data_IF_625639271639
#
_entry.id   IF_625639271639
#
_cell.length_a   1.000
_cell.length_b   1.000
_cell.length_c   1.000
_cell.angle_alpha   90.00
_cell.angle_beta   90.00
_cell.angle_gamma   90.00
#
_symmetry.space_group_name_H-M   'P 1'
#
loop_
_entity.id
_entity.type
_entity.pdbx_description
1 polymer ?
#
# COMPACT_ATOMS: atom_id res chain seq x y z
N UNK A 1 -49.40 2.19 -55.63
CA UNK A 1 -50.68 0.87 -54.91
C UNK A 1 -49.81 1.04 -53.37
N UNK A 2 -50.01 0.76 -52.74
CA UNK A 2 -50.40 0.59 -51.23
C UNK A 2 -49.96 -0.38 -50.97
N UNK A 3 -48.80 -0.58 -49.96
CA UNK A 3 -49.18 -1.46 -48.69
C UNK A 3 -47.57 -2.18 -48.11
N UNK A 4 -46.97 -1.28 -47.54
CA UNK A 4 -47.26 -1.71 -45.66
C UNK A 4 -46.56 -3.56 -45.61
N UNK A 5 -45.12 -3.31 -44.80
CA UNK A 5 -44.54 -4.56 -43.74
C UNK A 5 -43.81 -3.80 -42.78
N UNK A 6 -44.02 -4.47 -41.46
CA UNK A 6 -44.67 -3.74 -40.43
C UNK A 6 -42.98 -3.55 -39.66
N UNK A 7 -42.05 -2.91 -38.67
CA UNK A 7 -41.02 -2.85 -38.13
C UNK A 7 -40.96 -3.99 -36.96
N UNK A 8 -40.41 -4.29 -36.25
CA UNK A 8 -39.73 -4.50 -34.72
C UNK A 8 -39.12 -5.78 -35.10
N UNK A 9 -37.51 -5.49 -34.48
CA UNK A 9 -36.30 -4.64 -33.24
C UNK A 9 -35.48 -4.90 -33.15
N UNK A 10 -34.44 -3.97 -33.07
CA UNK A 10 -33.81 -4.07 -32.10
C UNK A 10 -32.85 -4.65 -31.49
N UNK A 11 -31.57 -4.87 -31.82
CA UNK A 11 -30.97 -5.31 -30.89
C UNK A 11 -29.44 -4.82 -31.13
N UNK A 12 -29.26 -3.65 -30.66
CA UNK A 12 -27.12 -3.21 -30.47
C UNK A 12 -26.71 -4.03 -29.35
N UNK A 13 -25.83 -4.27 -30.01
CA UNK A 13 -25.06 -5.45 -28.76
C UNK A 13 -24.04 -4.07 -28.37
N UNK A 14 -24.33 -3.58 -27.39
CA UNK A 14 -23.34 -2.22 -26.42
C UNK A 14 -22.57 -3.37 -25.89
N UNK A 15 -20.79 -3.44 -26.17
CA UNK A 15 -19.99 -4.05 -25.90
C UNK A 15 -19.69 -3.11 -24.26
N UNK A 16 -20.56 -3.73 -23.69
CA UNK A 16 -19.91 -2.74 -21.57
C UNK A 16 -18.44 -3.38 -21.28
N UNK A 17 -17.87 -2.23 -21.67
CA UNK A 17 -16.83 -1.68 -20.91
C UNK A 17 -16.74 -1.72 -19.53
N UNK A 18 -16.48 -2.54 -18.91
CA UNK A 18 -16.46 -2.24 -16.93
C UNK A 18 -15.39 -1.50 -17.01
N UNK A 19 -15.32 -0.03 -17.17
CA UNK A 19 -14.61 0.97 -16.14
C UNK A 19 -15.28 0.45 -15.11
N UNK A 20 -14.18 0.37 -14.20
CA UNK A 20 -14.80 0.51 -12.92
C UNK A 20 -13.75 1.86 -12.42
N UNK A 21 -14.41 2.82 -12.88
CA UNK A 21 -14.21 4.51 -12.61
C UNK A 21 -14.62 4.46 -10.74
N UNK A 22 -13.46 3.64 -10.03
CA UNK A 22 -12.62 4.74 -8.48
C UNK A 22 -13.15 6.05 -9.10
N UNK A 23 -14.38 6.51 -8.94
CA UNK A 23 -14.63 7.94 -8.96
C UNK A 23 -13.72 8.19 -7.35
N UNK A 24 -12.97 8.73 -7.56
CA UNK A 24 -11.67 9.62 -6.76
C UNK A 24 -13.07 10.76 -6.58
N UNK A 25 -12.94 11.49 -6.08
CA UNK A 25 -13.55 13.06 -5.93
C UNK A 25 -12.73 14.06 -5.55
N UNK A 26 -12.57 14.93 -6.30
CA UNK A 26 -11.33 16.10 -6.03
C UNK A 26 -11.43 16.90 -5.03
N UNK A 27 -12.01 16.23 -3.68
CA UNK A 27 -12.71 16.60 -2.72
C UNK A 27 -12.84 15.50 -1.39
N UNK A 28 -12.65 16.05 -0.10
CA UNK A 28 -13.45 15.79 0.94
C UNK A 28 -13.99 15.90 1.78
N UNK A 29 -15.34 16.23 0.99
CA UNK A 29 -16.34 16.92 1.25
C UNK A 29 -17.52 15.92 2.17
N UNK A 30 -17.51 14.44 1.84
CA UNK A 30 -18.22 13.55 2.46
C UNK A 30 -18.26 13.19 3.55
N UNK A 31 -16.80 13.81 4.43
CA UNK A 31 -16.15 13.02 5.22
C UNK A 31 -15.90 14.42 6.32
N UNK A 32 -16.48 15.78 5.83
CA UNK A 32 -16.22 17.04 6.30
C UNK A 32 -17.45 16.78 7.30
N UNK A 33 -17.44 17.82 8.98
CA UNK A 33 -18.29 17.93 10.03
C UNK A 33 -18.62 19.39 9.31
N UNK A 34 -20.41 19.08 9.30
CA UNK A 34 -21.03 20.66 9.40
C UNK A 34 -21.18 20.69 10.75
N UNK A 35 -20.44 21.97 11.08
CA UNK A 35 -20.93 22.38 12.48
C UNK A 35 -22.34 22.99 12.70
N UNK A 36 -23.18 23.16 11.36
CA UNK A 36 -24.56 22.96 11.87
C UNK A 36 -25.16 21.29 12.06
N UNK A 37 -25.05 20.74 11.39
CA UNK A 37 -25.56 18.91 11.56
C UNK A 37 -24.88 18.56 12.92
N UNK A 38 -26.05 18.33 14.11
CA UNK A 38 -25.53 17.54 15.37
C UNK A 38 -25.73 16.25 15.10
N UNK A 39 -23.59 15.98 14.24
CA UNK A 39 -23.53 14.55 14.33
C UNK A 39 -23.10 14.12 15.00
N UNK A 40 -23.56 12.60 16.20
CA UNK A 40 -22.94 11.90 16.67
C UNK A 40 -21.91 10.81 16.53
N UNK A 41 -20.92 11.30 17.22
CA UNK A 41 -19.56 9.98 17.05
C UNK A 41 -19.61 9.05 18.14
N UNK A 42 -19.39 8.03 17.21
CA UNK A 42 -18.95 6.48 18.28
C UNK A 42 -17.54 6.72 18.63
N UNK A 43 -16.69 7.57 18.40
CA UNK A 43 -15.63 7.82 19.45
C UNK A 43 -14.68 9.28 18.67
N UNK A 44 -14.25 9.80 19.08
CA UNK A 44 -13.30 11.05 19.46
C UNK A 44 -11.49 11.07 19.30
N UNK A 45 -10.68 11.30 18.44
CA UNK A 45 -9.48 10.97 18.05
C UNK A 45 -8.82 12.45 18.00
N UNK A 46 -8.10 12.91 18.26
CA UNK A 46 -7.25 13.97 18.31
C UNK A 46 -5.72 13.88 18.58
N UNK A 47 -4.86 14.54 17.77
CA UNK A 47 -3.46 14.30 17.73
C UNK A 47 -2.99 15.98 17.17
N UNK A 48 -2.49 16.66 18.23
CA UNK A 48 -2.29 18.31 17.94
C UNK A 48 -0.34 18.14 18.76
N UNK A 49 -0.04 18.99 17.90
CA UNK A 49 1.27 19.65 18.29
C UNK A 49 1.02 19.94 19.86
N UNK A 50 0.05 20.31 20.20
CA UNK A 50 -0.32 21.59 21.30
C UNK A 50 -1.03 21.27 21.87
N UNK A 51 -1.40 21.33 23.25
CA UNK A 51 -2.56 20.74 24.06
C UNK A 51 -3.18 19.97 24.36
N UNK A 52 -4.29 19.38 24.97
CA UNK A 52 -4.68 17.65 24.87
C UNK A 52 -5.14 17.15 23.44
N UNK A 53 -4.14 16.14 23.61
CA UNK A 53 -4.84 15.02 22.59
C UNK A 53 -5.45 13.90 23.24
N UNK A 54 -6.14 12.77 22.15
CA UNK A 54 -6.42 11.67 22.87
C UNK A 54 -6.32 10.94 21.59
N UNK A 55 -4.88 9.92 21.57
CA UNK A 55 -3.95 9.03 20.32
C UNK A 55 -4.38 8.00 20.28
N UNK A 56 -5.51 7.51 21.57
CA UNK A 56 -6.04 6.12 21.55
C UNK A 56 -7.64 6.02 21.74
N UNK A 57 -8.47 5.37 21.22
CA UNK A 57 -9.78 5.23 20.98
C UNK A 57 -10.41 3.80 20.81
N UNK A 58 -10.97 3.39 21.57
CA UNK A 58 -11.52 2.17 21.52
C UNK A 58 -12.75 2.57 21.68
N UNK A 59 -13.39 1.58 20.52
CA UNK A 59 -14.82 1.64 20.64
C UNK A 59 -15.31 0.12 20.20
N UNK A 60 -16.43 0.01 21.39
CA UNK A 60 -17.14 -1.60 21.50
C UNK A 60 -18.01 -2.09 19.91
N UNK A 61 -17.60 -2.44 18.69
CA UNK A 61 -18.57 -2.64 17.89
C UNK A 61 -19.75 -3.08 18.02
N UNK A 62 -20.38 -3.72 19.30
CA UNK A 62 -21.68 -4.00 19.71
C UNK A 62 -22.63 -3.17 20.10
N UNK A 63 -21.90 -1.89 20.37
CA UNK A 63 -22.84 -0.69 20.51
C UNK A 63 -22.58 0.44 19.32
N UNK A 64 -22.21 0.63 18.12
CA UNK A 64 -22.04 1.23 17.19
C UNK A 64 -23.46 1.13 16.76
N UNK A 65 -24.27 1.76 16.35
CA UNK A 65 -25.53 1.64 14.83
C UNK A 65 -25.23 1.88 13.70
N UNK A 66 -24.83 0.65 13.31
CA UNK A 66 -25.10 0.08 11.84
C UNK A 66 -23.50 -0.79 11.59
N UNK A 67 -23.26 -0.41 10.80
CA UNK A 67 -21.98 -1.24 9.78
C UNK A 67 -20.78 -0.66 9.81
N UNK A 68 -20.48 0.63 10.46
CA UNK A 68 -19.91 1.70 10.46
C UNK A 68 -19.68 2.61 11.20
N UNK A 69 -18.35 2.68 12.38
CA UNK A 69 -18.31 3.82 13.36
C UNK A 69 -18.11 4.55 12.86
N UNK A 70 -18.82 6.17 13.55
CA UNK A 70 -18.50 7.23 12.83
C UNK A 70 -17.51 8.26 14.05
N UNK A 71 -16.36 8.12 13.39
CA UNK A 71 -15.41 8.84 14.56
C UNK A 71 -15.03 10.00 13.58
N UNK A 72 -15.24 10.86 15.25
CA UNK A 72 -14.53 12.33 14.87
C UNK A 72 -12.54 12.07 14.00
N UNK A 73 -11.96 12.72 13.50
CA UNK A 73 -10.68 12.61 13.61
C UNK A 73 -10.05 14.21 13.60
N UNK A 74 -9.42 14.66 14.54
CA UNK A 74 -8.96 16.13 14.07
C UNK A 74 -7.26 15.98 14.65
N UNK A 75 -6.67 16.59 13.54
CA UNK A 75 -5.38 17.22 13.90
C UNK A 75 -5.23 18.38 13.46
N UNK A 76 -3.87 18.56 14.19
CA UNK A 76 -3.45 20.64 14.47
C UNK A 76 -2.12 20.32 14.22
N UNK A 77 -1.39 21.06 13.76
CA UNK A 77 0.18 21.44 13.86
C UNK A 77 0.17 22.72 13.75
N UNK A 78 1.09 23.67 14.31
CA UNK A 78 1.70 25.29 14.61
C UNK A 78 2.76 25.37 13.49
N UNK A 79 3.53 23.97 13.58
CA UNK A 79 5.33 24.03 13.19
C UNK A 79 4.99 23.45 11.43
N UNK A 80 4.37 22.57 11.12
CA UNK A 80 4.25 22.14 9.89
C UNK A 80 2.97 22.27 8.89
N UNK A 81 2.57 22.64 7.88
CA UNK A 81 1.49 22.66 7.22
C UNK A 81 1.02 20.99 6.64
N UNK A 82 0.07 20.20 7.25
CA UNK A 82 0.00 19.04 6.66
C UNK A 82 -0.48 18.97 5.43
N UNK A 83 -0.19 18.27 4.40
CA UNK A 83 -0.54 18.09 2.97
C UNK A 83 -0.88 16.47 2.89
N UNK A 84 -1.03 15.73 3.47
CA UNK A 84 -1.81 14.33 3.05
C UNK A 84 -1.96 13.83 4.62
N UNK A 85 -3.38 13.06 4.46
CA UNK A 85 -3.70 11.86 5.80
C UNK A 85 -3.66 10.45 5.26
N UNK A 86 -3.14 10.09 6.07
CA UNK A 86 -2.79 8.27 6.14
C UNK A 86 -3.50 7.54 6.96
N UNK A 87 -4.22 6.40 6.68
CA UNK A 87 -4.98 5.53 6.81
C UNK A 87 -4.50 4.24 7.19
N UNK A 88 -4.26 3.35 8.11
CA UNK A 88 -3.65 1.88 7.85
C UNK A 88 -5.19 1.26 8.56
N UNK A 89 -5.23 -0.12 8.27
CA UNK A 89 -5.76 -1.00 9.12
C UNK A 89 -5.28 -2.24 9.16
N UNK A 90 -5.36 -3.02 10.46
CA UNK A 90 -5.44 -4.24 10.29
C UNK A 90 -6.39 -5.15 11.05
N UNK A 91 -6.94 -5.94 10.33
CA UNK A 91 -7.95 -6.50 10.45
C UNK A 91 -7.83 -7.77 10.91
N UNK A 92 -8.30 -8.15 12.47
CA UNK A 92 -8.00 -9.29 13.20
C UNK A 92 -6.23 -9.77 13.15
N UNK A 93 -5.51 -9.07 13.24
CA UNK A 93 -4.04 -9.22 13.28
C UNK A 93 -3.54 -9.64 12.38
N UNK A 94 -4.07 -9.66 11.08
CA UNK A 94 -3.32 -10.30 9.46
C UNK A 94 -2.54 -9.59 8.70
N UNK A 95 -1.93 -8.08 10.29
CA UNK A 95 -1.06 -6.96 9.31
C UNK A 95 -1.64 -5.70 8.70
N UNK A 96 -0.94 -5.03 8.82
CA UNK A 96 -1.41 -3.37 8.03
C UNK A 96 -1.14 -3.27 6.52
N UNK A 97 -2.62 -2.92 6.07
CA UNK A 97 -2.92 -2.18 4.58
C UNK A 97 -3.25 -0.99 4.68
N UNK A 98 -3.44 -0.37 3.90
CA UNK A 98 -3.57 0.78 3.60
C UNK A 98 -5.36 0.74 3.62
N UNK A 99 -6.25 1.42 4.51
CA UNK A 99 -7.41 1.51 4.54
C UNK A 99 -8.05 2.23 3.34
N UNK A 100 -9.20 1.59 2.62
CA UNK A 100 -9.70 1.88 1.49
C UNK A 100 -11.04 2.49 1.94
N UNK A 101 -11.18 4.27 1.97
CA UNK A 101 -12.47 4.89 1.99
C UNK A 101 -13.29 4.43 1.05
N UNK A 102 -13.77 3.63 0.44
CA UNK A 102 -14.37 3.77 -0.50
C UNK A 102 -15.57 2.04 0.23
N UNK A 103 -14.81 1.31 1.00
CA UNK A 103 -15.65 0.61 1.42
C UNK A 103 -16.61 0.77 2.00
N UNK A 104 -16.25 2.06 3.41
CA UNK A 104 -17.57 3.02 4.18
C UNK A 104 -18.07 3.54 3.17
N UNK A 105 -18.14 3.49 1.44
CA UNK A 105 -19.04 4.24 1.03
C UNK A 105 -19.00 5.94 0.84
N UNK A 106 -18.10 6.83 1.40
CA UNK A 106 -17.54 7.78 1.08
C UNK A 106 -16.67 7.92 0.01
N UNK A 107 -16.61 9.10 -0.68
CA UNK A 107 -15.66 9.76 -1.51
C UNK A 107 -14.68 10.89 -0.96
N UNK A 108 -13.27 10.91 -1.37
CA UNK A 108 -12.09 11.37 -0.72
C UNK A 108 -11.27 11.90 -1.79
N UNK A 109 -10.37 12.71 -1.41
CA UNK A 109 -9.32 13.33 -2.34
C UNK A 109 -8.19 11.84 -2.00
N UNK A 110 -8.49 10.35 -2.45
CA UNK A 110 -7.57 9.51 -2.15
C UNK A 110 -6.41 9.73 -3.57
N UNK A 111 -4.89 9.49 -2.79
CA UNK A 111 -3.94 9.57 -3.88
C UNK A 111 -3.44 7.85 -4.19
N UNK A 112 -2.70 7.36 -5.15
CA UNK A 112 -2.69 6.39 -5.56
C UNK A 112 -1.68 5.44 -4.31
N UNK A 113 -0.99 6.57 -3.44
CA UNK A 113 -0.26 5.46 -2.44
C UNK A 113 -0.97 5.46 -1.36
N UNK A 114 -2.03 5.40 -1.50
CA UNK A 114 -3.55 5.53 -0.30
C UNK A 114 -3.57 6.79 0.65
N UNK A 115 -2.99 7.41 0.44
CA UNK A 115 -2.99 9.12 1.48
C UNK A 115 -4.31 9.72 0.83
N UNK A 116 -4.80 10.37 1.86
CA UNK A 116 -6.05 11.48 1.35
C UNK A 116 -5.07 13.10 0.95
N UNK A 117 -5.46 13.64 -0.01
CA UNK A 117 -4.74 14.85 0.02
C UNK A 117 -5.90 15.55 0.98
N UNK A 118 -4.91 16.48 1.51
CA UNK A 118 -5.39 17.86 2.80
C UNK A 118 -4.79 19.36 1.78
N UNK A 119 -6.32 19.97 1.50
CA UNK A 119 -6.27 21.07 0.54
C UNK A 119 -5.30 22.08 1.67
N UNK A 120 -5.06 23.00 0.87
CA UNK A 120 -3.92 23.91 1.76
C UNK A 120 -4.81 24.55 2.65
N UNK A 121 -6.24 24.57 2.89
CA UNK A 121 -7.17 25.23 3.76
C UNK A 121 -7.14 24.83 5.28
N UNK A 122 -6.55 23.29 4.65
CA UNK A 122 -6.94 22.18 6.06
C UNK A 122 -5.27 21.71 6.56
N UNK A 123 -4.64 22.69 6.11
CA UNK A 123 -3.25 22.70 6.11
C UNK A 123 -2.79 22.49 8.01
N UNK A 124 -3.21 23.21 8.88
CA UNK A 124 -2.61 23.79 9.82
C UNK A 124 -4.12 23.10 11.10
N UNK A 125 -5.27 22.94 10.51
CA UNK A 125 -5.77 21.66 11.18
C UNK A 125 -7.04 21.14 10.31
N UNK A 126 -7.93 20.04 10.90
CA UNK A 126 -8.40 19.46 10.11
C UNK A 126 -9.64 18.55 10.76
N UNK A 127 -10.87 18.95 10.73
CA UNK A 127 -11.77 17.54 11.12
C UNK A 127 -12.43 16.82 10.79
N UNK A 128 -12.19 16.17 10.67
CA UNK A 128 -13.43 15.14 9.68
C UNK A 128 -13.99 13.94 10.30
N UNK A 129 -15.23 13.43 9.68
CA UNK A 129 -15.89 12.37 10.06
C UNK A 129 -15.98 11.39 9.30
N UNK A 130 -15.02 10.37 10.14
CA UNK A 130 -14.55 9.37 8.97
C UNK A 130 -15.21 8.01 10.11
N UNK A 131 -15.84 7.12 8.63
CA UNK A 131 -16.49 6.05 8.92
C UNK A 131 -15.56 4.82 8.41
N UNK A 132 -15.41 4.21 9.75
CA UNK A 132 -14.77 3.14 10.01
C UNK A 132 -15.63 2.20 10.12
N UNK A 133 -15.72 1.08 9.29
CA UNK A 133 -15.99 -0.30 9.33
C UNK A 133 -16.03 -0.86 11.29
N UNK A 134 -16.97 -1.43 11.03
CA UNK A 134 -17.54 -2.47 12.60
C UNK A 134 -16.81 -3.66 11.98
N UNK A 135 -15.73 -4.13 12.85
CA UNK A 135 -15.51 -5.60 12.30
C UNK A 135 -16.81 -6.82 12.72
N UNK A 136 -16.33 -7.41 11.27
CA UNK A 136 -17.83 -8.66 11.12
C UNK A 136 -17.65 -9.99 12.20
N UNK A 137 -18.83 -10.57 12.27
CA UNK A 137 -18.74 -11.51 13.12
C UNK A 137 -17.83 -13.00 12.98
N UNK A 138 -16.66 -12.27 11.98
CA UNK A 138 -15.79 -13.56 12.47
C UNK A 138 -14.16 -12.86 12.36
N UNK A 139 -14.51 -11.33 12.47
CA UNK A 139 -12.86 -10.55 13.00
C UNK A 139 -13.32 -10.60 14.61
N UNK A 140 -12.55 -10.39 15.16
CA UNK A 140 -11.78 -10.10 16.55
C UNK A 140 -11.80 -8.32 16.83
N UNK A 141 -11.06 -7.83 15.78
CA UNK A 141 -10.89 -6.49 15.78
C UNK A 141 -10.77 -5.63 14.62
N UNK A 142 -10.17 -4.72 14.81
CA UNK A 142 -10.03 -3.46 13.26
C UNK A 142 -9.12 -2.48 14.21
N UNK A 143 -8.05 -2.24 14.00
CA UNK A 143 -7.11 -1.55 14.26
C UNK A 143 -6.56 -0.83 13.21
N UNK A 144 -6.98 0.51 13.39
CA UNK A 144 -6.76 1.97 12.23
C UNK A 144 -5.41 2.18 12.87
N UNK A 145 -4.15 2.57 12.48
CA UNK A 145 -3.48 4.27 12.44
C UNK A 145 -3.48 4.99 11.62
N UNK A 146 -3.28 6.17 12.23
CA UNK A 146 -3.90 7.16 11.24
C UNK A 146 -2.76 8.55 11.58
N UNK A 147 -2.28 9.18 10.64
CA UNK A 147 -1.07 10.18 10.83
C UNK A 147 -1.39 11.35 10.11
N UNK A 148 -0.48 12.35 9.87
CA UNK A 148 -0.75 13.21 8.60
C UNK A 148 0.84 14.01 8.28
N UNK A 149 0.94 13.57 7.08
CA UNK A 149 2.62 14.39 6.45
C UNK A 149 2.82 15.53 5.82
N UNK A 150 3.82 15.97 5.79
CA UNK A 150 3.64 17.23 5.29
C UNK A 150 4.36 16.88 3.69
N UNK A 151 3.67 15.79 3.36
CA UNK A 151 3.89 15.62 1.61
C UNK A 151 4.00 14.02 1.34
N UNK A 152 4.17 13.55 0.07
CA UNK A 152 4.36 12.42 0.00
C UNK A 152 5.85 11.71 0.59
N UNK A 153 5.81 10.12 0.53
CA UNK A 153 6.78 9.12 0.66
C UNK A 153 6.29 7.99 1.62
N UNK A 154 7.45 7.49 2.03
CA UNK A 154 6.84 5.66 2.43
C UNK A 154 6.17 5.91 3.85
N UNK A 155 4.98 5.61 3.32
CA UNK A 155 3.99 6.05 4.70
C UNK A 155 4.29 4.90 6.30
N UNK A 156 5.31 3.78 6.23
CA UNK A 156 5.60 3.17 7.26
C UNK A 156 6.76 3.67 8.03
N UNK A 157 7.63 4.98 7.24
CA UNK A 157 8.49 5.58 8.17
C UNK A 157 7.58 6.67 8.91
N UNK A 158 7.01 6.56 10.16
CA UNK A 158 6.71 7.13 10.83
C UNK A 158 7.14 8.80 11.20
N UNK A 159 8.70 8.37 11.75
CA UNK A 159 9.75 9.51 11.90
C UNK A 159 10.06 10.37 10.31
N UNK A 160 9.62 9.81 9.28
CA UNK A 160 9.97 10.84 8.28
C UNK A 160 8.73 11.46 7.61
N UNK A 161 8.69 13.01 7.48
CA UNK A 161 7.30 13.97 7.18
C UNK A 161 6.24 14.16 8.31
N UNK A 162 5.96 13.39 9.00
CA UNK A 162 5.39 13.60 10.25
C UNK A 162 4.91 15.12 10.46
N UNK A 163 3.75 15.63 10.35
CA UNK A 163 3.61 17.10 10.26
C UNK A 163 3.64 16.98 11.84
N UNK A 164 3.68 16.49 12.69
CA UNK A 164 3.79 16.90 13.92
C UNK A 164 4.80 16.68 14.92
N UNK A 165 5.18 15.53 15.00
CA UNK A 165 6.28 15.19 15.59
C UNK A 165 6.41 13.58 14.67
N UNK A 166 7.89 12.74 15.12
CA UNK A 166 8.58 11.42 14.99
C UNK A 166 7.33 10.29 15.42
N UNK A 167 6.51 10.66 16.26
CA UNK A 167 5.67 9.62 17.41
C UNK A 167 4.36 10.22 16.96
N UNK A 168 3.85 11.15 16.56
CA UNK A 168 2.23 11.51 16.77
C UNK A 168 1.58 10.96 14.96
N UNK A 169 0.83 9.77 16.17
CA UNK A 169 0.01 8.93 15.38
C UNK A 169 -0.96 8.56 16.61
N UNK A 170 -2.23 8.38 15.69
CA UNK A 170 -3.93 8.20 16.12
C UNK A 170 -3.70 6.42 15.99
N UNK A 171 -4.62 6.44 16.97
CA UNK A 171 -4.59 4.94 16.63
C UNK A 171 -6.38 4.66 17.31
N UNK A 172 -7.30 4.05 16.14
CA UNK A 172 -8.65 3.80 16.70
C UNK A 172 -8.68 2.04 16.75
N UNK A 173 -9.08 1.01 17.83
CA UNK A 173 -9.92 0.29 17.98
C UNK A 173 -10.79 -0.39 18.05
N UNK A 174 -11.73 -1.09 16.96
CA UNK A 174 -12.90 -1.46 16.64
C UNK A 174 -12.95 -2.83 17.47
N UNK A 175 -13.29 -2.95 18.26
CA UNK A 175 -13.85 -4.55 18.75
C UNK A 175 -14.60 -5.15 18.48
N UNK A 176 -14.89 -6.34 17.89
CA UNK A 176 -15.88 -7.26 17.36
C UNK A 176 -15.90 -9.17 18.19
N UNK A 177 -16.64 -9.62 17.72
CA UNK A 177 -16.64 -10.72 19.01
C UNK A 177 -15.69 -11.85 18.29
N UNK A 178 -15.67 -12.31 17.02
CA UNK A 178 -14.42 -12.88 17.18
C UNK A 178 -13.17 -13.15 17.72
N UNK A 179 -12.51 -14.31 17.10
CA UNK A 179 -11.26 -14.27 18.05
C UNK A 179 -10.14 -14.45 16.75
N UNK A 180 -9.17 -13.77 17.14
CA UNK A 180 -8.14 -13.45 16.20
C UNK A 180 -7.00 -14.74 16.10
N UNK A 181 -7.43 -15.63 14.73
CA UNK A 181 -6.38 -16.05 14.41
C UNK A 181 -5.35 -16.27 13.61
N UNK A 182 -4.38 -15.08 13.56
CA UNK A 182 -3.15 -14.61 12.92
C UNK A 182 -2.64 -15.01 13.75
N UNK A 183 -1.50 -15.80 12.43
CA UNK A 183 -0.20 -16.70 13.02
C UNK A 183 0.84 -15.45 13.46
N UNK A 184 0.95 -14.25 13.16
CA UNK A 184 1.68 -13.28 12.86
C UNK A 184 2.57 -13.15 11.54
N UNK A 185 1.52 -14.03 10.40
CA UNK A 185 2.45 -13.75 9.22
C UNK A 185 1.49 -13.39 7.99
N UNK A 186 2.07 -12.62 7.48
CA UNK A 186 0.96 -12.68 5.54
C UNK A 186 2.01 -13.09 4.58
N UNK A 187 0.71 -13.83 4.10
CA UNK A 187 1.16 -14.81 3.09
C UNK A 187 0.39 -14.42 1.39
N UNK A 188 1.02 -14.31 0.50
CA UNK A 188 0.54 -13.74 -1.00
C UNK A 188 1.59 -14.54 -1.79
N UNK A 189 1.26 -14.69 -2.97
CA UNK A 189 1.96 -14.62 -4.04
C UNK A 189 1.39 -13.47 -5.23
N UNK A 190 2.67 -13.13 -5.60
CA UNK A 190 2.52 -11.96 -7.04
C UNK A 190 3.31 -12.30 -8.17
N UNK A 191 2.83 -11.72 -9.13
CA UNK A 191 4.18 -11.89 -10.98
C UNK A 191 3.98 -11.07 -10.77
N UNK A 192 6.12 -10.73 -11.12
CA UNK A 192 6.47 -9.39 -11.39
C UNK A 192 7.30 -9.43 -12.73
N UNK A 193 7.57 -8.56 -13.80
CA UNK A 193 7.86 -8.62 -14.52
C UNK A 193 9.37 -7.59 -14.94
N UNK A 194 10.04 -8.77 -16.07
CA UNK A 194 11.38 -8.63 -15.70
C UNK A 194 12.19 -7.13 -16.16
N UNK A 195 11.48 -6.29 -16.92
CA UNK A 195 11.71 -5.01 -16.88
C UNK A 195 11.19 -4.09 -17.22
N UNK A 196 10.91 -2.99 -16.90
CA UNK A 196 10.20 -1.37 -17.21
C UNK A 196 9.95 -1.62 -18.84
N UNK A 197 9.53 -1.11 -19.24
CA UNK A 197 9.64 -1.02 -20.60
C UNK A 197 9.69 -0.11 -20.83
N UNK A 198 10.14 0.83 -22.33
CA UNK A 198 10.74 2.10 -22.21
C UNK A 198 9.26 3.05 -21.94
N UNK A 199 8.07 2.77 -22.39
CA UNK A 199 6.92 3.62 -21.71
C UNK A 199 6.78 3.41 -20.54
N UNK A 200 7.45 2.73 -19.47
CA UNK A 200 7.60 2.55 -18.31
C UNK A 200 6.20 1.72 -17.83
N UNK A 201 5.47 1.19 -18.40
CA UNK A 201 4.12 0.30 -18.62
C UNK A 201 4.22 -1.12 -17.51
N UNK A 202 5.52 -1.60 -17.35
CA UNK A 202 5.61 -2.99 -16.69
C UNK A 202 5.58 -3.02 -15.30
N UNK A 203 4.80 -3.86 -14.77
CA UNK A 203 4.94 -4.83 -13.05
C UNK A 203 6.20 -4.84 -12.78
N UNK A 204 7.15 -3.61 -12.32
CA UNK A 204 8.46 -4.12 -11.85
C UNK A 204 8.59 -4.80 -10.56
N UNK A 205 8.49 -3.02 -9.73
CA UNK A 205 8.40 -3.34 -8.49
C UNK A 205 7.15 -3.86 -7.32
N UNK A 206 7.53 -3.88 -6.12
CA UNK A 206 6.60 -4.63 -5.07
C UNK A 206 7.36 -3.78 -4.13
N UNK A 207 5.70 -3.76 -3.61
CA UNK A 207 5.71 -4.01 -1.81
C UNK A 207 5.23 -4.80 -0.93
N UNK A 208 5.97 -5.25 -0.45
CA UNK A 208 5.56 -6.25 0.40
C UNK A 208 4.23 -5.31 1.47
N UNK A 209 4.67 -4.94 1.63
CA UNK A 209 3.62 -4.14 3.20
C UNK A 209 1.87 -4.15 2.43
N UNK A 210 1.74 -3.75 1.19
CA UNK A 210 0.43 -3.70 0.83
C UNK A 210 0.73 -4.98 -0.35
N UNK A 211 1.21 -5.51 -0.36
CA UNK A 211 1.22 -6.84 -1.61
C UNK A 211 0.65 -6.21 -3.13
N UNK A 212 1.34 -5.25 -3.12
CA UNK A 212 1.02 -4.49 -5.11
C UNK A 212 2.20 -4.93 -5.70
N UNK A 213 1.97 -5.03 -7.04
CA UNK A 213 3.34 -4.71 -7.82
C UNK A 213 2.67 -3.38 -8.69
N UNK A 214 4.06 -2.80 -8.88
CA UNK A 214 3.76 -1.41 -9.66
C UNK A 214 4.28 -1.03 -11.13
N UNK A 215 4.37 -0.04 -11.48
CA UNK A 215 5.12 0.26 -12.72
C UNK A 215 5.48 1.55 -12.72
N UNK A 216 6.66 1.55 -12.93
CA UNK A 216 8.13 2.41 -12.84
C UNK A 216 7.23 3.95 -12.93
N UNK A 217 6.35 4.34 -14.22
CA UNK A 217 5.40 4.95 -14.50
C UNK A 217 4.85 5.57 -13.33
N UNK A 218 4.59 4.74 -12.34
CA UNK A 218 3.70 5.01 -11.15
C UNK A 218 4.66 6.00 -10.35
N UNK A 219 6.31 6.01 -10.30
CA UNK A 219 6.93 6.10 -9.11
C UNK A 219 6.44 7.23 -8.50
N UNK A 220 6.58 8.59 -9.25
CA UNK A 220 6.23 10.19 -8.63
C UNK A 220 5.19 9.64 -7.34
N UNK A 221 4.30 9.07 -7.31
CA UNK A 221 3.63 8.90 -6.10
C UNK A 221 3.96 7.77 -5.07
N UNK A 222 4.48 6.48 -5.59
CA UNK A 222 4.62 5.58 -5.22
C UNK A 222 6.05 5.06 -4.78
N UNK A 223 6.59 5.07 -5.33
CA UNK A 223 8.40 4.59 -5.48
C UNK A 223 8.82 4.20 -3.96
N UNK A 224 8.57 5.21 -3.04
CA UNK A 224 8.76 5.50 -1.54
C UNK A 224 8.56 3.81 -1.29
N UNK A 225 7.05 3.39 -1.73
CA UNK A 225 6.05 2.10 -1.09
C UNK A 225 7.19 1.02 -1.08
N UNK A 226 7.89 1.11 -2.68
CA UNK A 226 8.68 -0.17 -3.37
C UNK A 226 9.31 -1.12 -2.57
N UNK A 227 9.89 -1.77 -2.20
CA UNK A 227 10.78 -2.48 -1.23
C UNK A 227 11.45 -3.69 -2.52
N UNK A 228 11.15 -4.19 -3.27
CA UNK A 228 12.06 -4.77 -4.44
C UNK A 228 11.38 -4.47 -6.26
N UNK A 229 12.45 -4.54 -6.86
CA UNK A 229 11.77 -5.33 -8.35
C UNK A 229 12.64 -6.28 -8.49
N UNK A 230 11.88 -7.00 -9.72
CA UNK A 230 12.67 -8.02 -10.66
C UNK A 230 13.22 -7.62 -11.90
N UNK A 231 14.16 -8.32 -12.22
CA UNK A 231 14.86 -7.97 -13.53
C UNK A 231 15.37 -9.36 -14.15
N UNK A 232 15.64 -9.06 -15.58
CA UNK A 232 16.39 -10.28 -16.40
C UNK A 232 17.67 -9.30 -17.20
N UNK A 233 18.51 -9.85 -17.05
CA UNK A 233 20.20 -9.07 -17.52
C UNK A 233 20.36 -10.47 -18.34
N UNK A 234 21.56 -9.83 -19.15
CA UNK A 234 22.20 -10.99 -20.30
C UNK A 234 23.32 -11.87 -19.00
N UNK A 235 23.93 -11.34 -18.61
CA UNK A 235 24.37 -11.78 -17.62
C UNK A 235 24.37 -12.28 -16.08
N UNK A 236 22.67 -11.37 -15.67
CA UNK A 236 22.22 -11.86 -14.36
C UNK A 236 21.47 -12.78 -14.39
N UNK A 237 20.80 -13.12 -15.29
CA UNK A 237 19.33 -13.91 -15.54
C UNK A 237 18.45 -13.17 -14.63
N UNK A 238 17.64 -13.66 -14.24
CA UNK A 238 16.43 -13.57 -13.25
C UNK A 238 16.87 -13.32 -12.03
N UNK A 239 16.43 -11.95 -11.46
CA UNK A 239 17.58 -11.48 -10.79
C UNK A 239 16.63 -10.45 -9.79
N UNK A 240 16.35 -10.34 -8.18
CA UNK A 240 16.04 -9.35 -7.39
C UNK A 240 16.66 -8.45 -6.93
N UNK A 241 16.23 -7.11 -6.75
CA UNK A 241 16.68 -5.82 -6.31
C UNK A 241 15.85 -5.03 -5.60
N UNK A 242 16.92 -4.72 -4.30
CA UNK A 242 16.38 -3.50 -3.28
C UNK A 242 15.60 -2.14 -4.71
N UNK A 243 14.37 -1.68 -4.36
CA UNK A 243 14.38 -0.44 -4.74
C UNK A 243 15.29 0.59 -4.73
N UNK A 244 16.01 0.99 -3.73
CA UNK A 244 17.25 2.09 -3.63
C UNK A 244 18.43 0.87 -4.23
N UNK A 245 18.23 0.21 -4.56
CA UNK A 245 19.91 -0.12 -4.92
C UNK A 245 19.62 -1.62 -6.57
N UNK A 246 18.69 -0.96 -7.19
CA UNK A 246 18.07 -1.81 -8.63
C UNK A 246 19.19 -1.43 -9.51
N UNK A 247 19.48 -1.76 -10.53
CA UNK A 247 20.14 -1.88 -11.41
C UNK A 247 19.72 -0.64 -12.10
N UNK A 248 20.65 0.46 -12.76
CA UNK A 248 20.34 0.77 -14.22
C UNK A 248 19.77 0.25 -15.17
N UNK A 249 19.02 -0.44 -15.53
CA UNK A 249 18.41 -1.13 -16.63
C UNK A 249 17.59 -0.47 -17.82
N UNK A 250 17.06 0.73 -16.96
CA UNK A 250 15.94 1.57 -17.78
C UNK A 250 16.69 2.20 -19.21
N UNK A 251 15.53 2.01 -20.48
CA UNK A 251 16.02 2.83 -21.79
C UNK A 251 15.21 3.33 -21.95
N UNK A 252 14.21 4.29 -21.65
CA UNK A 252 13.26 5.38 -21.72
C UNK A 252 13.04 5.78 -22.90
N UNK A 253 13.93 6.41 -23.89
CA UNK A 253 14.56 6.76 -25.15
C UNK A 253 14.65 5.89 -25.96
N UNK A 254 15.25 4.59 -25.77
CA UNK A 254 15.64 3.45 -26.66
C UNK A 254 16.67 3.67 -27.40
N UNK A 255 17.64 4.23 -26.88
CA UNK A 255 18.99 4.68 -27.36
C UNK A 255 20.00 3.80 -27.00
N UNK A 256 19.80 3.12 -26.76
CA UNK A 256 20.73 1.96 -25.76
C UNK A 256 21.80 2.22 -24.91
N UNK A 257 21.19 3.48 -24.37
CA UNK A 257 22.13 3.99 -22.91
C UNK A 257 21.10 3.76 -21.96
N UNK A 258 21.64 2.96 -20.79
CA UNK A 258 20.97 3.13 -19.54
C UNK A 258 20.84 4.10 -18.92
N UNK A 259 19.47 4.59 -18.62
CA UNK A 259 18.50 5.98 -18.04
C UNK A 259 19.14 5.58 -16.51
N UNK A 260 19.06 7.03 -15.91
CA UNK A 260 19.32 6.91 -14.49
C UNK A 260 18.46 5.92 -13.23
N UNK A 261 18.66 5.68 -12.01
CA UNK A 261 18.62 5.08 -10.83
C UNK A 261 17.08 5.19 -11.01
N UNK A 262 16.24 4.72 -10.38
CA UNK A 262 14.80 4.74 -9.70
C UNK A 262 14.63 6.18 -9.52
N UNK A 263 15.79 6.68 -8.90
CA UNK A 263 15.14 7.66 -8.43
C UNK A 263 15.25 9.32 -9.02
N UNK A 264 16.04 9.11 -10.22
CA UNK A 264 16.51 9.69 -11.28
C UNK A 264 15.09 10.02 -12.10
N UNK A 265 14.46 8.67 -11.95
CA UNK A 265 12.75 8.40 -12.79
C UNK A 265 12.25 8.50 -12.60
N UNK A 266 11.72 8.64 -10.89
CA UNK A 266 10.79 8.43 -10.13
C UNK A 266 10.61 9.87 -9.81
N UNK A 267 11.61 10.80 -9.98
CA UNK A 267 11.71 11.95 -9.18
C UNK A 267 12.22 12.36 -7.75
N UNK A 268 11.99 10.51 -6.97
CA UNK A 268 11.95 10.55 -5.16
C UNK A 268 13.23 10.29 -5.37
N UNK A 269 13.45 10.79 -3.92
CA UNK A 269 14.77 10.96 -3.25
C UNK A 269 15.79 9.69 -3.00
N UNK A 270 16.84 9.57 -3.13
CA UNK A 270 17.56 8.19 -3.12
C UNK A 270 17.55 7.77 -1.82
N UNK A 271 17.49 8.17 -0.81
CA UNK A 271 17.35 7.93 0.80
C UNK A 271 16.14 7.69 0.96
N UNK A 272 14.86 8.07 0.10
CA UNK A 272 13.54 7.95 0.67
C UNK A 272 13.27 6.82 -0.22
N UNK A 273 14.10 5.68 -1.30
CA UNK A 273 13.97 4.35 -1.84
C UNK A 273 13.85 3.24 -0.20
N UNK A 274 13.64 2.25 -0.50
CA UNK A 274 13.37 1.15 0.06
C UNK A 274 14.55 0.18 0.32
N UNK A 275 14.97 0.04 1.25
CA UNK A 275 16.49 -0.76 1.69
C UNK A 275 15.69 -2.45 1.81
N UNK A 276 16.01 -3.08 0.95
CA UNK A 276 15.44 -4.49 1.20
C UNK A 276 16.77 -5.40 0.58
N UNK A 277 17.11 -6.25 2.17
CA UNK A 277 18.35 -6.84 2.36
C UNK A 277 17.69 -8.39 2.10
N UNK A 278 18.06 -8.90 1.12
CA UNK A 278 17.86 -10.37 0.91
C UNK A 278 18.78 -10.99 0.24
N UNK A 279 19.03 -12.09 0.53
CA UNK A 279 20.30 -13.63 0.09
C UNK A 279 19.07 -15.09 0.22
N UNK A 280 20.04 -16.18 -0.47
CA UNK A 280 19.39 -17.05 -0.78
C UNK A 280 19.22 -17.55 0.86
N UNK A 281 18.41 -18.84 0.94
CA UNK A 281 18.26 -19.26 2.50
C UNK A 281 18.03 -20.55 2.11
N UNK A 282 18.51 -21.12 2.87
CA UNK A 282 18.50 -22.66 3.79
C UNK A 282 17.65 -23.41 4.30
N UNK A 283 16.64 -22.15 4.70
CA UNK A 283 14.85 -22.61 5.57
C UNK A 283 14.33 -22.94 4.49
N UNK A 284 13.32 -24.07 5.15
CA UNK A 284 12.70 -24.70 4.31
C UNK A 284 10.87 -23.74 4.42
N UNK A 285 10.56 -22.95 3.09
CA UNK A 285 10.17 -22.04 2.92
C UNK A 285 8.29 -22.91 3.72
N UNK A 286 8.19 -24.47 3.14
CA UNK A 286 6.83 -24.83 3.61
C UNK A 286 6.40 -25.06 4.90
N UNK A 287 7.58 -25.28 5.60
CA UNK A 287 7.89 -25.16 7.13
C UNK A 287 7.51 -24.21 7.84
N UNK A 288 7.69 -22.52 7.71
CA UNK A 288 6.81 -21.17 8.07
C UNK A 288 5.67 -21.16 8.25
N UNK A 289 4.68 -21.44 9.66
CA UNK A 289 3.43 -21.15 9.52
C UNK A 289 3.33 -20.30 10.87
N UNK A 290 4.35 -19.64 11.70
CA UNK A 290 3.87 -18.19 12.27
C UNK A 290 5.28 -17.51 12.63
N UNK A 291 5.16 -16.37 12.73
CA UNK A 291 5.98 -14.97 12.87
C UNK A 291 7.60 -15.16 13.30
N UNK A 292 7.57 -16.44 14.67
CA UNK A 292 8.42 -16.66 15.77
C UNK A 292 9.30 -17.51 14.63
N UNK A 293 8.81 -18.39 13.82
CA UNK A 293 9.62 -19.30 12.55
C UNK A 293 10.82 -18.04 11.85
N UNK A 294 10.30 -16.89 10.72
CA UNK A 294 10.81 -15.89 10.72
C UNK A 294 11.99 -15.28 11.80
N UNK A 295 12.17 -15.50 13.06
CA UNK A 295 12.95 -14.68 13.80
C UNK A 295 14.39 -15.21 13.85
N UNK A 296 14.47 -16.49 13.10
CA UNK A 296 16.30 -16.79 12.86
C UNK A 296 16.49 -16.31 11.84
N UNK A 297 16.43 -15.40 10.34
CA UNK A 297 16.55 -14.88 9.91
C UNK A 297 17.57 -13.15 10.56
N UNK A 298 19.03 -13.38 9.75
CA UNK A 298 19.56 -12.18 9.82
C UNK A 298 19.56 -11.52 9.28
N UNK A 299 19.69 -10.27 9.38
CA UNK A 299 19.72 -8.82 7.82
C UNK A 299 21.12 -9.09 6.88
N UNK A 300 20.66 -9.84 5.76
CA UNK A 300 21.81 -9.91 5.18
C UNK A 300 22.76 -8.75 4.70
N UNK A 301 23.73 -8.55 4.21
CA UNK A 301 24.56 -7.83 3.93
C UNK A 301 24.29 -7.15 2.43
N UNK A 302 23.57 -8.08 1.60
CA UNK A 302 23.41 -8.20 0.12
C UNK A 302 22.34 -7.35 -0.42
N UNK A 303 21.71 -6.67 -1.02
CA UNK A 303 20.70 -5.90 -1.20
C UNK A 303 19.90 -6.51 -2.79
N UNK A 304 20.72 -7.16 -3.28
CA UNK A 304 20.59 -8.47 -4.62
C UNK A 304 20.86 -9.76 -4.59
N UNK A 305 19.96 -10.50 -5.65
CA UNK A 305 19.92 -11.47 -5.91
C UNK A 305 20.05 -12.30 -7.16
N UNK A 306 20.99 -12.78 -7.91
CA UNK A 306 20.85 -13.07 -9.64
C UNK A 306 20.77 -14.25 -9.96
N UNK A 307 20.86 -14.68 -10.91
CA UNK A 307 20.66 -15.89 -11.17
C UNK A 307 19.99 -17.36 -11.01
N UNK A 308 18.72 -16.66 -10.34
CA UNK A 308 17.42 -17.07 -9.62
C UNK A 308 16.85 -18.02 -10.74
N UNK A 309 16.52 -19.01 -9.99
CA UNK A 309 16.18 -20.56 -10.68
C UNK A 309 14.85 -21.24 -10.08
N UNK A 310 13.50 -21.70 -10.79
CA UNK A 310 11.99 -21.80 -10.02
C UNK A 310 12.92 -23.32 -8.89
N UNK A 311 12.29 -23.04 -7.69
CA UNK A 311 12.23 -23.79 -6.68
C UNK A 311 13.33 -22.83 -5.45
N UNK A 312 14.22 -21.76 -6.24
CA UNK A 312 15.21 -21.05 -5.40
C UNK A 312 14.30 -20.70 -3.86
N UNK A 313 14.42 -20.83 -2.79
CA UNK A 313 13.97 -19.87 -1.28
C UNK A 313 14.75 -18.98 -1.52
N UNK A 314 14.08 -17.65 -0.94
CA UNK A 314 15.19 -16.65 -0.18
C UNK A 314 14.68 -16.00 0.49
N UNK A 315 15.97 -15.79 1.82
CA UNK A 315 15.20 -15.00 3.10
C UNK A 315 15.69 -13.14 2.37
N UNK A 316 14.53 -12.48 3.28
CA UNK A 316 14.86 -11.12 3.53
C UNK A 316 14.32 -10.23 5.41
N UNK A 317 15.70 -9.23 5.10
CA UNK A 317 14.43 -8.51 5.98
C UNK A 317 14.64 -6.90 5.30
N UNK A 318 13.22 -6.34 5.40
CA UNK A 318 13.22 -4.96 5.26
C UNK A 318 13.80 -3.67 5.63
N UNK A 319 13.56 -2.63 5.53
CA UNK A 319 14.75 -1.58 6.36
C UNK A 319 13.49 -0.95 7.49
N UNK A 320 12.88 -1.69 7.65
CA UNK A 320 11.73 -1.65 9.06
C UNK A 320 11.56 -2.68 9.84
N UNK A 321 12.88 -3.41 9.43
CA UNK A 321 13.43 -5.11 10.09
C UNK A 321 12.46 -5.83 10.35
N UNK A 322 11.42 -5.96 9.31
CA UNK A 322 10.43 -7.14 9.13
C UNK A 322 11.29 -8.38 8.59
N UNK A 323 10.92 -9.33 8.65
CA UNK A 323 11.60 -10.82 8.16
C UNK A 323 10.59 -11.39 7.40
N UNK A 324 11.35 -12.59 6.22
CA UNK A 324 10.63 -12.87 5.39
C UNK A 324 11.08 -13.85 4.79
N UNK A 325 10.68 -14.81 4.03
CA UNK A 325 11.06 -15.68 2.75
C UNK A 325 10.41 -15.35 1.61
N UNK A 326 10.82 -16.09 0.67
CA UNK A 326 10.44 -16.06 -1.02
C UNK A 326 10.60 -17.07 -1.50
N UNK A 327 9.73 -17.88 -2.61
CA UNK A 327 10.00 -19.15 -2.98
C UNK A 327 9.62 -18.70 -4.21
N UNK A 328 10.78 -19.09 -5.31
CA UNK A 328 10.44 -19.06 -6.45
C UNK A 328 9.62 -19.71 -7.25
N UNK A 329 8.54 -19.47 -7.83
CA UNK A 329 7.14 -20.66 -7.81
C UNK A 329 7.30 -21.04 -9.65
N UNK A 330 7.64 -19.71 -10.23
CA UNK A 330 7.46 -20.03 -11.70
C UNK A 330 8.73 -18.75 -12.69
N UNK A 331 9.59 -19.46 -13.34
CA UNK A 331 10.16 -17.99 -14.31
C UNK A 331 9.78 -18.25 -15.76
N UNK A 332 9.38 -17.21 -16.35
CA UNK A 332 9.29 -17.15 -17.73
C UNK A 332 9.89 -16.32 -18.55
N UNK A 333 10.35 -16.69 -19.82
CA UNK A 333 11.07 -15.27 -20.60
C UNK A 333 12.55 -15.66 -20.48
N UNK A 334 13.35 -15.08 -21.58
CA UNK A 334 14.92 -14.80 -21.47
C UNK A 334 15.25 -13.15 -21.58
N UNK A 335 16.69 -12.88 -21.75
CA UNK A 335 16.92 -11.67 -21.54
C UNK A 335 16.41 -10.75 -23.00
N UNK A 336 15.70 -9.83 -22.95
CA UNK A 336 14.99 -9.20 -23.85
C UNK A 336 13.48 -9.33 -24.60
N UNK A 337 13.10 -10.47 -23.59
CA UNK A 337 11.20 -10.58 -24.10
C UNK A 337 10.44 -10.05 -22.51
N UNK A 338 9.42 -10.50 -22.96
CA UNK A 338 8.14 -10.47 -22.10
C UNK A 338 8.67 -11.20 -20.60
N UNK A 339 9.63 -11.42 -19.79
CA UNK A 339 10.25 -12.50 -18.96
C UNK A 339 9.00 -11.57 -17.92
N UNK A 340 9.00 -13.23 -16.76
CA UNK A 340 8.32 -12.61 -15.65
C UNK A 340 8.68 -13.65 -14.32
N UNK A 341 8.16 -13.34 -12.93
CA UNK A 341 8.44 -14.12 -12.22
C UNK A 341 7.47 -14.26 -11.27
N UNK A 342 7.23 -15.81 -10.83
CA UNK A 342 6.22 -15.81 -9.66
C UNK A 342 6.74 -16.24 -8.01
N UNK A 343 6.71 -15.24 -7.15
CA UNK A 343 6.78 -15.47 -6.06
C UNK A 343 5.47 -16.09 -5.34
N UNK A 344 5.95 -16.82 -4.25
CA UNK A 344 5.62 -16.81 -3.02
C UNK A 344 6.24 -16.39 -1.75
N UNK A 345 5.51 -15.51 -1.23
CA UNK A 345 6.06 -15.00 0.09
C UNK A 345 5.16 -14.75 1.67
N UNK A 346 5.90 -15.02 2.44
CA UNK A 346 5.82 -15.27 3.68
C UNK A 346 6.89 -13.59 4.76
N UNK A 347 5.59 -12.93 5.22
CA UNK A 347 6.39 -11.78 5.73
C UNK A 347 5.93 -11.55 6.98
N UNK A 348 6.73 -11.63 8.36
CA UNK A 348 6.52 -10.86 9.60
C UNK A 348 5.15 -9.66 9.21
N UNK A 349 4.06 -9.98 10.32
CA UNK A 349 3.54 -8.31 10.36
C UNK A 349 3.65 -7.59 11.53
#
# INVERSE_FOLDING_TARGET
>A
MNKIFRLKSIALLSAVTLFITSCSSDSNDDIFIDPTDPTTFDGELSVFETGNDNRTVTIDGANVSGTNATVKVSFQSSSNTMRRLYVTQNVSGFGAAPYDFAVAGVTVDDKKDGSLDLSSDNGDAFEFAIPFPVPTSADSNIVYTIWATTGRGDFRDISKRNAISDTAIGTITITGSGTSTANGIKTFTSTLLAAPLGDGSSDTFMSVFNNKVYKISEGEETAALWDFGYYYGFTQNASLASTSNYPELFDTDNDNVADAAVSGLTGVAQDELNKFYIATSTIDFDAITSASDLDVITQATTERVTGLSMGDVLEFTDQYGKKGMIKVTNITGTDGNDGSITLDIKVQI
#
